data_IF_526023333102
#
_entry.id   IF_526023333102
#
_cell.length_a   1.000
_cell.length_b   1.000
_cell.length_c   1.000
_cell.angle_alpha   90.00
_cell.angle_beta   90.00
_cell.angle_gamma   90.00
#
_symmetry.space_group_name_H-M   'P 1'
#
loop_
_entity.id
_entity.type
_entity.pdbx_description
1 polymer ?
#
# COMPACT_ATOMS: atom_id res chain seq x y z
N UNK A 1 6.99 -31.56 4.50
CA UNK A 1 7.16 -30.52 4.68
C UNK A 1 5.72 -30.49 4.37
N UNK A 2 4.69 -30.60 5.06
CA UNK A 2 3.08 -30.53 4.84
C UNK A 2 2.66 -29.03 4.63
N UNK A 3 2.84 -28.57 3.40
CA UNK A 3 2.43 -27.31 2.58
C UNK A 3 0.54 -27.36 2.85
N UNK A 4 0.26 -26.52 3.81
CA UNK A 4 -1.33 -26.42 4.28
C UNK A 4 -1.90 -26.10 3.36
N UNK A 5 -1.82 -25.39 2.13
CA UNK A 5 -2.39 -24.32 1.29
C UNK A 5 -1.44 -24.20 -0.08
N UNK A 6 -2.38 -23.76 -1.10
CA UNK A 6 -1.29 -23.02 -2.24
C UNK A 6 -1.04 -21.72 -2.77
N UNK A 7 0.22 -21.65 -2.22
CA UNK A 7 1.18 -20.45 -2.64
C UNK A 7 0.04 -19.59 -3.07
N UNK A 8 0.17 -20.08 -4.66
CA UNK A 8 0.28 -19.31 -5.61
C UNK A 8 -1.43 -18.49 -5.84
N UNK A 9 -2.35 -19.58 -5.03
CA UNK A 9 -3.70 -18.59 -5.02
C UNK A 9 -3.64 -17.36 -3.76
N UNK A 10 -3.00 -17.59 -3.12
CA UNK A 10 -2.98 -16.18 -2.09
C UNK A 10 -1.89 -14.95 -2.15
N UNK A 11 -1.12 -15.57 -3.55
CA UNK A 11 -0.59 -14.59 -4.17
C UNK A 11 -1.34 -13.78 -5.09
N UNK A 12 -1.96 -14.87 -6.20
CA UNK A 12 -3.10 -14.36 -6.51
C UNK A 12 -3.93 -13.25 -6.29
N UNK A 13 -4.78 -13.98 -5.14
CA UNK A 13 -5.59 -12.74 -4.78
C UNK A 13 -5.14 -11.39 -3.90
N UNK A 14 -3.58 -11.64 -3.89
CA UNK A 14 -3.06 -10.47 -2.99
C UNK A 14 -2.65 -9.37 -4.39
N UNK A 15 -2.39 -10.31 -5.52
CA UNK A 15 -1.84 -9.31 -6.46
C UNK A 15 -3.06 -8.28 -7.08
N UNK A 16 -4.54 -8.96 -7.32
CA UNK A 16 -5.33 -8.91 -7.48
C UNK A 16 -5.28 -7.50 -6.93
N UNK A 17 -5.75 -7.57 -5.14
CA UNK A 17 -5.71 -6.51 -4.35
C UNK A 17 -5.22 -5.29 -4.63
N UNK A 18 -3.86 -5.68 -4.96
CA UNK A 18 -2.59 -4.65 -5.27
C UNK A 18 -3.01 -3.80 -6.45
N UNK A 19 -3.24 -4.84 -7.43
CA UNK A 19 -3.74 -4.28 -8.78
C UNK A 19 -5.08 -3.26 -8.64
N UNK A 20 -6.43 -3.58 -7.81
CA UNK A 20 -7.15 -2.83 -7.36
C UNK A 20 -6.83 -1.47 -6.65
N UNK A 21 -5.98 -1.71 -5.73
CA UNK A 21 -5.54 -0.38 -5.06
C UNK A 21 -5.42 0.62 -5.95
N UNK A 22 -4.60 -0.02 -6.98
CA UNK A 22 -3.69 0.88 -8.64
C UNK A 22 -4.75 1.53 -9.05
N UNK A 23 -5.72 1.07 -9.61
CA UNK A 23 -7.21 1.28 -9.92
C UNK A 23 -7.81 2.23 -9.47
N UNK A 24 -8.07 2.31 -8.43
CA UNK A 24 -8.77 2.95 -7.32
C UNK A 24 -7.95 4.54 -7.05
N UNK A 25 -6.63 4.01 -7.78
CA UNK A 25 -5.67 5.50 -7.21
C UNK A 25 -6.11 6.33 -8.34
N UNK A 26 -6.06 5.59 -9.35
CA UNK A 26 -6.12 6.25 -10.68
C UNK A 26 -7.77 6.55 -10.58
N UNK A 27 -8.78 6.11 -10.29
CA UNK A 27 -9.80 6.86 -10.20
C UNK A 27 -10.09 8.27 -9.32
N UNK A 28 -9.27 7.90 -8.28
CA UNK A 28 -9.27 9.63 -7.34
C UNK A 28 -8.31 10.42 -8.19
N UNK A 29 -7.82 10.27 -10.13
CA UNK A 29 -7.34 11.59 -9.94
C UNK A 29 -8.45 12.78 -10.74
N UNK A 30 -8.78 13.47 -10.33
CA UNK A 30 -9.63 14.54 -10.74
C UNK A 30 -9.09 15.33 -11.67
N UNK A 31 -8.72 14.86 -13.23
CA UNK A 31 -8.49 15.21 -13.95
C UNK A 31 -9.67 15.83 -15.42
N UNK A 32 -9.99 16.85 -15.00
CA UNK A 32 -10.70 17.67 -15.92
C UNK A 32 -10.20 17.32 -17.51
N UNK A 33 -11.02 16.80 -18.38
CA UNK A 33 -10.79 16.57 -19.68
C UNK A 33 -10.18 18.02 -20.50
N UNK A 34 -9.58 18.78 -20.09
CA UNK A 34 -8.34 19.56 -20.99
C UNK A 34 -7.26 19.18 -21.17
N UNK A 35 -6.47 18.45 -22.52
CA UNK A 35 -5.71 17.96 -23.03
C UNK A 35 -4.43 18.65 -22.17
N UNK A 36 -3.95 19.92 -21.46
CA UNK A 36 -3.42 20.70 -20.99
C UNK A 36 -3.22 20.68 -19.48
N UNK A 37 -2.17 20.05 -19.17
CA UNK A 37 -1.58 20.22 -17.68
C UNK A 37 -1.49 21.16 -17.32
N UNK A 38 -2.13 22.38 -16.86
CA UNK A 38 -1.97 23.56 -16.08
C UNK A 38 -0.82 23.24 -15.05
N UNK A 39 -0.08 23.93 -14.50
CA UNK A 39 0.68 23.87 -13.20
C UNK A 39 0.08 23.31 -11.73
N UNK A 40 -0.93 23.01 -11.89
CA UNK A 40 -1.65 22.49 -10.21
C UNK A 40 -2.00 21.05 -10.94
N UNK A 41 -2.36 20.85 -11.73
CA UNK A 41 -2.41 19.57 -12.61
C UNK A 41 -1.32 18.73 -12.91
N UNK A 42 -0.34 19.17 -13.46
CA UNK A 42 0.78 18.31 -13.20
C UNK A 42 1.66 18.29 -11.75
N UNK A 43 1.37 18.58 -11.01
CA UNK A 43 1.80 18.22 -9.95
C UNK A 43 0.64 17.68 -8.83
N UNK A 44 -0.44 17.50 -9.35
CA UNK A 44 -1.17 16.75 -8.86
C UNK A 44 -1.22 15.25 -9.91
N UNK A 45 -0.94 15.23 -10.61
CA UNK A 45 -0.11 14.11 -11.57
C UNK A 45 0.98 13.26 -11.17
N UNK A 46 2.37 14.43 -10.69
CA UNK A 46 3.71 13.56 -9.96
C UNK A 46 2.95 13.32 -8.97
N UNK A 47 2.16 13.76 -8.03
CA UNK A 47 2.17 13.21 -6.77
C UNK A 47 1.11 11.50 -6.35
N UNK A 48 0.40 11.24 -7.84
CA UNK A 48 -0.21 10.15 -8.11
C UNK A 48 0.93 9.34 -8.57
N UNK A 49 1.88 9.42 -9.36
CA UNK A 49 3.10 8.78 -9.31
C UNK A 49 3.76 8.42 -8.71
N UNK A 50 3.98 9.41 -7.77
CA UNK A 50 5.01 8.96 -6.49
C UNK A 50 4.34 8.08 -5.61
N UNK A 51 2.77 8.19 -5.72
CA UNK A 51 1.60 7.50 -4.45
C UNK A 51 2.07 5.69 -4.76
N UNK A 52 1.66 6.14 -6.48
CA UNK A 52 1.86 4.95 -7.00
C UNK A 52 3.24 3.47 -7.26
N UNK A 53 3.77 4.63 -7.06
CA UNK A 53 5.58 3.94 -7.04
C UNK A 53 5.58 3.27 -5.73
N UNK A 54 5.38 4.05 -4.60
CA UNK A 54 5.40 3.86 -3.27
C UNK A 54 4.34 2.40 -2.90
N UNK A 55 3.18 2.30 -3.57
CA UNK A 55 2.41 0.89 -3.75
C UNK A 55 2.85 -0.27 -4.49
N UNK A 56 3.64 -0.22 -5.90
CA UNK A 56 4.56 -0.78 -6.45
C UNK A 56 5.64 -1.20 -5.23
N UNK A 57 6.26 -0.39 -4.77
CA UNK A 57 7.27 -0.58 -3.55
C UNK A 57 7.12 -1.51 -2.37
N UNK A 58 5.99 -1.26 -1.87
CA UNK A 58 4.79 -2.52 -1.03
C UNK A 58 4.39 -3.40 -1.61
N UNK A 59 4.16 -3.97 -3.00
CA UNK A 59 3.66 -4.86 -3.69
C UNK A 59 5.04 -5.73 -3.70
N UNK A 60 6.31 -5.24 -4.11
CA UNK A 60 7.60 -5.98 -4.67
C UNK A 60 8.02 -6.38 -3.21
N UNK A 61 8.04 -5.75 -2.11
CA UNK A 61 7.74 -6.37 -0.36
C UNK A 61 7.44 -7.44 -0.30
N UNK A 62 6.16 -7.27 -0.73
CA UNK A 62 5.41 -8.77 -0.55
C UNK A 62 5.30 -9.70 -1.35
N UNK A 63 5.92 -9.56 -2.49
CA UNK A 63 6.65 -10.54 -3.32
C UNK A 63 7.66 -10.90 -2.78
N UNK A 64 8.60 -10.03 -2.62
CA UNK A 64 9.99 -11.03 -1.85
C UNK A 64 9.48 -11.85 -0.74
N UNK A 65 8.47 -11.41 0.27
CA UNK A 65 7.80 -12.70 1.01
C UNK A 65 7.85 -13.75 0.77
N UNK A 66 6.85 -13.63 -0.58
CA UNK A 66 6.52 -15.25 -0.66
C UNK A 66 7.09 -15.82 -1.66
N UNK A 67 8.05 -15.52 -2.84
CA UNK A 67 9.16 -15.96 -3.33
C UNK A 67 10.37 -16.20 -2.01
N UNK A 68 10.43 -15.77 -0.94
CA UNK A 68 11.34 -16.36 0.20
C UNK A 68 11.03 -17.52 0.93
N UNK A 69 9.62 -17.38 0.91
CA UNK A 69 8.97 -18.13 1.80
C UNK A 69 8.03 -19.50 1.12
N UNK A 70 8.42 -20.87 1.77
CA UNK A 70 7.41 -22.23 0.53
C UNK A 70 6.01 -22.05 1.88
N UNK A 71 6.43 -21.80 3.12
CA UNK A 71 5.46 -22.11 3.83
C UNK A 71 3.88 -20.98 3.97
N UNK A 72 2.95 -21.39 3.96
CA UNK A 72 1.94 -21.00 4.28
C UNK A 72 0.83 -21.98 5.19
N UNK A 73 0.36 -20.92 6.14
CA UNK A 73 -0.72 -21.28 7.33
C UNK A 73 -1.69 -20.44 7.08
N UNK A 74 -2.89 -20.49 7.77
CA UNK A 74 -4.11 -19.97 8.21
C UNK A 74 -3.63 -18.57 9.12
N UNK A 75 -2.32 -18.95 9.60
CA UNK A 75 -2.31 -17.20 10.66
C UNK A 75 -1.28 -16.40 9.81
N UNK A 76 -0.54 -16.80 8.72
CA UNK A 76 -0.29 -16.34 7.54
C UNK A 76 -1.37 -15.61 6.61
N UNK A 77 -1.86 -16.29 6.16
CA UNK A 77 -3.59 -15.93 5.61
C UNK A 77 -4.14 -14.99 5.98
N UNK A 78 -4.42 -15.04 7.14
CA UNK A 78 -4.96 -13.68 8.12
C UNK A 78 -4.26 -12.54 8.35
N UNK A 79 -2.68 -13.11 8.73
CA UNK A 79 -1.74 -11.44 8.80
C UNK A 79 -1.68 -11.16 7.42
N UNK A 80 -1.90 -11.80 6.35
CA UNK A 80 -2.06 -11.07 5.52
C UNK A 80 -3.08 -10.62 4.32
N UNK A 81 -4.62 -11.03 4.95
CA UNK A 81 -5.88 -10.44 4.77
C UNK A 81 -5.61 -8.79 5.43
N UNK A 82 -5.15 -8.77 6.76
CA UNK A 82 -5.20 -7.77 7.49
C UNK A 82 -3.95 -6.81 7.00
N UNK A 83 -2.87 -6.93 6.34
CA UNK A 83 -1.63 -6.61 5.37
C UNK A 83 -2.60 -5.79 4.66
N UNK A 84 -3.42 -6.47 3.50
CA UNK A 84 -4.00 -6.10 2.23
C UNK A 84 -5.09 -4.85 2.62
N UNK A 85 -6.10 -5.47 3.44
CA UNK A 85 -6.52 -4.21 4.49
C UNK A 85 -6.29 -3.11 4.86
N UNK A 86 -4.99 -3.16 5.42
CA UNK A 86 -3.79 -2.00 5.93
C UNK A 86 -3.25 -0.79 4.61
N UNK A 87 -3.11 -2.20 3.64
CA UNK A 87 -2.43 -0.85 2.24
C UNK A 87 -3.72 -0.46 1.62
N UNK A 88 -4.85 -0.96 1.16
CA UNK A 88 -6.23 -0.10 0.78
C UNK A 88 -6.32 1.03 1.46
N UNK A 89 -6.84 0.91 2.67
CA UNK A 89 -6.70 2.07 3.64
C UNK A 89 -5.54 3.02 3.68
N UNK A 90 -4.10 2.37 3.14
CA UNK A 90 -3.13 3.56 3.22
C UNK A 90 -3.28 4.36 1.71
N UNK A 91 -3.55 3.65 0.92
CA UNK A 91 -3.28 4.22 -0.15
C UNK A 91 -4.06 5.40 -0.56
N UNK A 92 -5.31 5.70 0.40
CA UNK A 92 -5.60 6.99 -0.06
C UNK A 92 -5.26 8.37 0.70
N UNK A 93 -4.72 7.88 2.12
CA UNK A 93 -4.12 8.96 2.45
C UNK A 93 -2.63 9.50 1.85
N UNK A 94 -1.92 8.87 1.12
CA UNK A 94 -0.66 9.01 0.72
C UNK A 94 -1.11 9.88 -0.34
N UNK A 95 -1.98 10.08 -1.41
CA UNK A 95 -1.82 11.06 -2.26
C UNK A 95 -1.90 12.14 -1.64
N UNK A 96 -3.13 12.56 -0.30
CA UNK A 96 -2.68 13.82 0.35
C UNK A 96 -1.55 14.35 0.59
N UNK A 97 -0.73 13.05 1.16
CA UNK A 97 0.51 13.40 2.16
C UNK A 97 1.75 13.74 0.77
N UNK A 98 1.80 13.36 -0.05
CA UNK A 98 2.36 14.29 -1.23
C UNK A 98 2.03 15.58 -1.70
N UNK A 99 1.02 15.44 -1.42
CA UNK A 99 0.01 17.03 -2.16
C UNK A 99 0.59 18.17 -1.65
N UNK A 100 0.59 17.71 -0.11
CA UNK A 100 1.04 18.45 1.29
C UNK A 100 2.71 19.02 1.14
N UNK A 101 3.26 17.53 0.90
CA UNK A 101 4.85 17.55 0.85
C UNK A 101 4.95 19.18 -0.56
N UNK A 102 4.07 18.93 -1.57
CA UNK A 102 4.50 19.76 -3.12
C UNK A 102 3.42 20.99 -2.98
N UNK A 103 3.06 21.49 -1.75
CA UNK A 103 2.95 22.88 -1.60
C UNK A 103 1.40 22.86 -2.42
N UNK A 104 0.97 22.44 -2.31
CA UNK A 104 -0.36 22.74 -3.32
C UNK A 104 -2.05 22.20 -2.20
N UNK A 105 -2.15 22.08 -1.15
CA UNK A 105 -2.82 22.45 -0.23
C UNK A 105 -2.33 23.06 1.14
N UNK A 106 -2.80 23.78 1.28
CA UNK A 106 -2.51 24.82 2.34
C UNK A 106 -3.91 24.20 3.67
N UNK A 107 -2.50 23.10 4.05
CA UNK A 107 -3.27 22.54 5.30
C UNK A 107 -2.61 23.28 6.71
N UNK A 108 -3.69 23.23 7.48
CA UNK A 108 -3.29 23.77 8.85
C UNK A 108 -2.14 22.70 9.39
N UNK A 109 -1.45 23.50 10.55
CA UNK A 109 -0.47 22.60 11.40
C UNK A 109 -1.20 21.14 12.21
N UNK A 110 -1.91 21.27 12.48
CA UNK A 110 -3.07 20.56 13.04
C UNK A 110 -4.16 18.66 12.10
N UNK A 111 -4.10 19.65 10.74
CA UNK A 111 -4.52 18.25 9.57
C UNK A 111 -3.22 18.17 9.32
N UNK A 112 -2.05 18.18 9.19
CA UNK A 112 -0.92 18.01 8.51
C UNK A 112 -0.27 17.00 10.00
N UNK A 113 -0.14 17.30 11.38
CA UNK A 113 0.09 16.42 12.31
C UNK A 113 -0.84 15.54 12.22
N UNK A 114 -2.17 15.37 12.02
CA UNK A 114 -3.29 14.44 11.98
C UNK A 114 -2.99 13.06 10.78
N UNK A 115 -2.60 13.88 9.36
CA UNK A 115 -2.14 13.17 8.61
C UNK A 115 -0.76 12.26 8.75
N UNK A 116 -0.21 12.89 8.74
CA UNK A 116 1.20 12.10 9.38
C UNK A 116 1.03 10.78 10.98
N UNK A 117 0.25 11.30 12.12
CA UNK A 117 -0.37 10.31 12.57
C UNK A 117 -1.03 8.94 11.87
N UNK A 118 -2.14 9.22 10.98
CA UNK A 118 -2.59 7.99 10.46
C UNK A 118 -1.41 7.69 9.44
N UNK A 119 -1.01 8.48 8.93
CA UNK A 119 0.10 7.51 8.10
C UNK A 119 1.22 6.56 8.69
N UNK A 120 1.64 7.11 9.66
CA UNK A 120 2.74 6.70 10.97
C UNK A 120 2.10 5.09 11.37
N UNK A 121 0.49 5.49 11.62
CA UNK A 121 -0.15 4.25 12.60
C UNK A 121 0.15 2.97 11.04
N UNK A 122 -0.39 3.31 9.60
CA UNK A 122 -0.91 2.31 8.96
C UNK A 122 0.35 1.94 8.14
N UNK A 123 1.78 2.71 8.35
CA UNK A 123 3.00 2.16 7.77
C UNK A 123 3.55 1.02 9.45
N UNK A 124 3.54 1.45 10.09
CA UNK A 124 3.77 0.83 11.48
C UNK A 124 2.72 -0.47 11.64
N UNK A 125 1.83 -0.43 11.20
CA UNK A 125 0.69 -1.63 10.63
C UNK A 125 1.15 -2.88 9.75
N UNK A 126 1.42 -1.84 8.45
CA UNK A 126 2.27 -2.81 7.32
C UNK A 126 3.61 -3.66 7.69
N UNK A 127 4.40 -2.68 8.40
CA UNK A 127 5.90 -3.44 8.92
C UNK A 127 5.60 -4.53 9.96
N UNK A 128 4.58 -4.09 10.84
CA UNK A 128 4.18 -5.01 12.24
C UNK A 128 3.60 -6.56 11.70
N UNK A 129 2.50 -6.24 10.19
CA UNK A 129 2.30 -7.77 9.84
C UNK A 129 3.60 -8.45 8.80
N UNK A 130 4.28 -7.44 8.33
CA UNK A 130 5.18 -8.19 7.71
C UNK A 130 6.22 -8.47 8.85
N UNK A 131 6.47 -8.23 9.52
CA UNK A 131 7.25 -8.55 11.34
C UNK A 131 6.58 -10.15 11.47
N UNK A 132 5.51 -10.04 11.98
CA UNK A 132 4.71 -10.97 12.47
C UNK A 132 4.48 -12.52 11.14
N UNK A 133 4.33 -11.93 10.01
CA UNK A 133 4.27 -13.42 8.54
C UNK A 133 5.94 -13.60 9.02
N UNK A 134 7.02 -12.90 9.04
CA UNK A 134 8.01 -13.19 8.83
C UNK A 134 8.74 -14.18 10.47
N UNK A 135 8.34 -13.55 11.30
CA UNK A 135 8.61 -14.69 12.96
C UNK A 135 7.47 -15.65 12.93
N UNK A 136 6.60 -15.86 12.25
CA UNK A 136 5.91 -16.88 12.17
C UNK A 136 6.60 -18.05 11.38
N UNK A 137 7.02 -17.36 9.99
CA UNK A 137 7.99 -18.27 8.66
C UNK A 137 9.18 -18.77 9.12
N UNK A 138 9.96 -18.06 10.68
CA UNK A 138 10.65 -18.60 11.36
C UNK A 138 10.69 -19.83 11.59
N UNK A 139 9.82 -19.50 13.14
CA UNK A 139 9.29 -20.39 13.97
C UNK A 139 8.83 -21.67 13.64
N UNK A 140 8.57 -21.66 11.71
CA UNK A 140 8.19 -23.39 10.98
C UNK A 140 8.99 -23.63 10.08
N UNK A 141 10.08 -23.01 9.83
CA UNK A 141 11.09 -23.67 9.23
C UNK A 141 12.29 -24.43 10.50
#
# INVERSE_FOLDING_TARGET
MKFLHNNNRVEAFSDGVFAFAATLMVVTLDMDASLWLTGAKAINFVSFGASFFVLVILWKVHYNFFRRNSYIDNWIIALNSILLFVVLYYVFPLKSLVNSWMGLQAITRDELASLFVMYGFGFAMIFLCYALMYQRAYRKT
#
